data_IF_513524810971
#
_entry.id   IF_513524810971
#
_cell.length_a   1.000
_cell.length_b   1.000
_cell.length_c   1.000
_cell.angle_alpha   90.00
_cell.angle_beta   90.00
_cell.angle_gamma   90.00
#
_symmetry.space_group_name_H-M   'P 1'
#
loop_
_entity.id
_entity.type
_entity.pdbx_description
1 polymer ?
#
# COMPACT_ATOMS: atom_id res chain seq x y z
N UNK A 1 3.78 4.33 -42.58
CA UNK A 1 3.99 2.90 -43.92
C UNK A 1 3.03 3.50 -45.11
N UNK A 2 4.31 3.61 -46.27
CA UNK A 2 4.27 3.80 -47.33
C UNK A 2 4.56 3.18 -48.40
N UNK A 3 4.26 2.85 -49.21
CA UNK A 3 4.73 2.28 -50.82
C UNK A 3 4.21 3.09 -51.24
N UNK A 4 5.26 3.29 -52.53
CA UNK A 4 5.55 3.82 -53.92
C UNK A 4 5.50 2.63 -55.02
N UNK A 5 4.33 2.79 -55.74
CA UNK A 5 4.43 2.04 -57.21
C UNK A 5 4.68 2.03 -58.14
N UNK A 6 5.16 1.73 -59.43
CA UNK A 6 5.28 2.36 -60.42
C UNK A 6 4.40 1.81 -61.42
N UNK A 7 3.11 1.99 -62.35
CA UNK A 7 2.75 1.47 -63.27
C UNK A 7 2.10 2.57 -64.60
N UNK A 8 2.70 1.09 -65.56
CA UNK A 8 2.77 1.38 -67.00
C UNK A 8 2.11 0.87 -67.99
N UNK A 9 1.41 1.31 -68.56
CA UNK A 9 0.01 0.82 -69.89
C UNK A 9 0.72 1.10 -71.28
N UNK A 10 0.45 0.26 -71.66
CA UNK A 10 0.91 0.09 -74.31
C UNK A 10 -0.03 -0.08 -74.63
N UNK A 11 -0.33 0.89 -75.77
CA UNK A 11 -0.40 -0.19 -77.06
C UNK A 11 0.27 1.06 -78.00
N UNK A 12 1.40 0.57 -78.24
CA UNK A 12 2.59 1.48 -78.94
C UNK A 12 3.62 2.27 -78.03
N UNK A 13 2.65 3.39 -77.73
CA UNK A 13 3.14 4.14 -76.50
C UNK A 13 3.47 4.15 -75.07
N UNK A 14 4.43 4.13 -74.22
CA UNK A 14 4.48 4.02 -72.62
C UNK A 14 3.74 5.25 -71.86
N UNK A 15 3.10 4.87 -71.29
CA UNK A 15 3.12 6.20 -69.88
C UNK A 15 3.06 5.80 -68.97
N UNK A 16 3.71 5.89 -67.87
CA UNK A 16 3.99 5.91 -66.37
C UNK A 16 3.42 6.74 -65.52
N UNK A 17 2.69 6.06 -64.60
CA UNK A 17 2.39 6.92 -63.25
C UNK A 17 2.61 6.50 -62.01
N UNK A 18 2.99 7.37 -60.77
CA UNK A 18 3.46 7.18 -59.44
C UNK A 18 2.35 7.06 -58.98
N UNK A 19 2.16 5.99 -58.20
CA UNK A 19 0.98 5.89 -57.20
C UNK A 19 1.84 5.84 -55.92
N UNK A 20 1.35 6.77 -54.88
CA UNK A 20 1.67 6.74 -53.69
C UNK A 20 0.22 6.19 -52.65
N UNK A 21 0.49 4.62 -51.71
CA UNK A 21 -0.61 4.43 -51.21
C UNK A 21 0.53 4.58 -49.97
N UNK A 22 -0.87 5.38 -48.83
CA UNK A 22 -0.52 5.16 -47.69
C UNK A 22 -1.28 4.21 -46.41
N UNK A 23 -1.24 3.44 -45.99
CA UNK A 23 -1.28 2.98 -45.07
C UNK A 23 -1.51 3.53 -43.58
N UNK A 24 -2.68 3.71 -43.24
CA UNK A 24 -3.19 4.35 -42.28
C UNK A 24 -3.51 3.39 -40.85
N UNK A 25 -2.98 4.26 -39.58
CA UNK A 25 -3.37 3.18 -38.67
C UNK A 25 -4.73 3.52 -37.83
N UNK A 26 -5.54 2.33 -37.26
CA UNK A 26 -6.38 2.18 -36.82
C UNK A 26 -6.06 2.06 -35.19
N UNK A 27 -6.91 2.76 -34.07
CA UNK A 27 -6.88 2.97 -32.79
C UNK A 27 -7.57 1.48 -32.58
N UNK A 28 -6.83 0.21 -33.18
CA UNK A 28 -7.10 -1.56 -32.41
C UNK A 28 -6.75 -1.43 -30.95
N UNK A 29 -5.36 -1.52 -30.47
CA UNK A 29 -4.79 -2.03 -29.43
C UNK A 29 -5.57 -0.86 -28.32
N UNK A 30 -5.34 -1.57 -26.99
CA UNK A 30 -5.62 -0.93 -26.04
C UNK A 30 -4.32 -0.64 -24.83
N UNK A 31 -3.76 0.40 -24.51
CA UNK A 31 -2.99 0.87 -23.40
C UNK A 31 -2.89 -0.32 -22.46
N UNK A 32 -1.39 -0.79 -22.32
CA UNK A 32 -1.06 -1.97 -21.06
C UNK A 32 -0.16 -1.56 -20.38
N UNK A 33 -0.47 -1.35 -18.86
CA UNK A 33 0.54 -1.13 -17.51
C UNK A 33 1.55 -2.59 -18.12
N UNK A 34 2.54 -2.01 -17.70
CA UNK A 34 3.54 -3.11 -17.44
C UNK A 34 3.01 -4.11 -16.29
N UNK A 35 2.52 -3.80 -15.61
CA UNK A 35 2.10 -4.76 -14.27
C UNK A 35 0.61 -4.20 -14.22
N UNK A 36 -0.18 -5.97 -13.64
CA UNK A 36 -1.74 -5.87 -13.31
C UNK A 36 -1.85 -5.62 -11.93
N UNK A 37 -0.74 -5.33 -11.22
CA UNK A 37 -0.63 -4.31 -9.65
C UNK A 37 0.32 -3.73 -9.51
N UNK A 38 0.84 -2.64 -8.53
CA UNK A 38 1.62 -2.59 -7.71
C UNK A 38 0.96 -2.31 -6.73
N UNK A 39 2.36 -3.00 -6.01
CA UNK A 39 2.60 -2.78 -4.05
C UNK A 39 3.39 -1.61 -3.98
N UNK A 40 3.69 -0.83 -3.15
CA UNK A 40 4.64 0.08 -2.50
C UNK A 40 4.08 -0.20 -0.82
N UNK A 41 5.39 -0.70 -0.36
CA UNK A 41 5.32 -0.13 1.51
C UNK A 41 5.54 1.35 1.64
N UNK A 42 5.09 1.65 2.47
CA UNK A 42 5.19 3.49 3.12
C UNK A 42 5.32 3.00 4.60
N UNK A 43 6.34 3.74 5.43
CA UNK A 43 6.33 3.90 6.33
C UNK A 43 5.22 5.22 6.83
N UNK A 44 4.50 4.87 7.73
CA UNK A 44 3.42 6.37 8.61
C UNK A 44 4.00 7.65 8.82
N UNK A 45 5.78 7.97 8.83
CA UNK A 45 6.74 9.18 9.27
C UNK A 45 6.98 9.56 7.53
N UNK A 46 6.27 8.71 6.45
CA UNK A 46 6.76 9.40 5.29
C UNK A 46 6.00 10.69 4.89
N UNK A 47 6.16 11.61 5.54
CA UNK A 47 5.63 12.81 5.04
C UNK A 47 6.64 13.67 4.01
N UNK A 48 5.89 14.35 3.54
CA UNK A 48 6.46 15.12 2.14
C UNK A 48 5.86 14.99 1.16
N UNK A 49 5.68 15.96 -0.21
CA UNK A 49 5.47 15.01 -1.35
C UNK A 49 6.70 14.18 -2.06
N UNK A 50 6.96 13.03 -1.61
CA UNK A 50 8.36 12.51 -2.04
C UNK A 50 7.58 11.48 -3.31
N UNK A 51 8.66 11.21 -4.41
CA UNK A 51 7.93 10.61 -5.92
C UNK A 51 8.33 9.05 -5.25
N UNK A 52 7.05 8.41 -5.40
CA UNK A 52 6.39 7.11 -4.75
C UNK A 52 6.47 6.33 -5.89
N UNK A 53 5.98 6.42 -7.22
CA UNK A 53 6.00 5.59 -8.56
C UNK A 53 5.54 6.18 -9.50
N UNK A 54 5.99 5.70 -10.44
CA UNK A 54 5.29 6.30 -12.00
C UNK A 54 4.92 5.14 -12.67
N UNK A 55 3.74 5.14 -13.00
CA UNK A 55 3.13 3.78 -13.98
C UNK A 55 3.88 4.17 -15.06
N UNK A 56 4.02 2.82 -15.90
CA UNK A 56 4.10 3.15 -17.50
C UNK A 56 3.55 2.22 -18.20
N UNK A 57 2.53 2.63 -18.99
CA UNK A 57 1.43 1.72 -20.05
C UNK A 57 2.15 2.00 -21.32
N UNK A 58 1.61 0.98 -22.30
CA UNK A 58 2.44 1.17 -23.66
C UNK A 58 1.24 0.71 -24.84
N UNK A 59 0.96 1.35 -25.94
CA UNK A 59 -0.12 1.28 -26.56
C UNK A 59 0.92 1.51 -27.90
N UNK A 60 0.71 0.41 -28.92
CA UNK A 60 1.34 -0.03 -29.81
C UNK A 60 0.89 0.89 -31.36
N UNK A 61 -0.31 1.68 -30.99
CA UNK A 61 -0.83 2.10 -32.01
C UNK A 61 0.33 3.43 -32.48
N UNK A 62 0.11 3.80 -33.90
CA UNK A 62 0.74 4.86 -34.30
C UNK A 62 0.14 6.57 -34.17
N UNK A 63 0.68 7.29 -33.86
CA UNK A 63 0.30 8.56 -33.66
C UNK A 63 -0.69 9.05 -32.44
N UNK A 64 -1.67 9.72 -32.31
CA UNK A 64 -2.41 10.01 -31.65
C UNK A 64 -3.71 8.64 -31.12
N UNK A 65 -2.97 7.97 -31.90
CA UNK A 65 -3.79 6.67 -31.27
C UNK A 65 -3.26 5.86 -30.39
N UNK A 66 -2.22 5.52 -30.13
CA UNK A 66 -1.15 5.35 -29.36
C UNK A 66 -0.58 6.44 -27.89
N UNK A 67 -1.30 7.51 -28.31
CA UNK A 67 -1.22 8.33 -27.09
C UNK A 67 -2.14 8.28 -25.71
N UNK A 68 -1.15 7.61 -24.59
CA UNK A 68 -1.48 7.57 -23.17
C UNK A 68 -2.13 8.49 -22.36
N UNK A 69 -3.32 8.95 -21.89
CA UNK A 69 -3.55 9.49 -21.06
C UNK A 69 -4.08 8.88 -19.62
N UNK A 70 -3.02 9.15 -18.86
CA UNK A 70 -3.44 8.78 -17.19
C UNK A 70 -4.37 9.48 -16.65
N UNK A 71 -5.14 8.61 -16.16
CA UNK A 71 -6.17 9.33 -15.24
C UNK A 71 -6.49 8.32 -13.88
N UNK A 72 -6.85 9.12 -12.08
CA UNK A 72 -6.91 8.36 -10.61
C UNK A 72 -7.85 8.62 -10.48
N UNK A 73 -8.31 7.73 -10.51
CA UNK A 73 -10.07 7.49 -8.91
C UNK A 73 -9.48 6.51 -7.82
N UNK A 74 -9.60 7.68 -6.82
CA UNK A 74 -9.49 6.94 -5.71
C UNK A 74 -10.47 6.31 -5.76
N UNK A 75 -10.88 4.46 -5.51
CA UNK A 75 -12.05 4.03 -5.24
C UNK A 75 -11.59 3.91 -3.24
N UNK A 76 -12.61 4.92 -2.99
CA UNK A 76 -13.26 4.48 -1.17
C UNK A 76 -13.51 2.97 -1.12
N UNK A 77 -13.15 1.60 -0.80
CA UNK A 77 -13.16 0.40 -0.52
C UNK A 77 -14.96 -0.01 -0.55
N UNK A 78 -15.53 1.28 0.50
CA UNK A 78 -17.32 0.90 1.03
C UNK A 78 -17.89 1.95 -0.11
N UNK A 79 -17.20 2.41 -0.84
CA UNK A 79 -18.53 3.20 -1.41
C UNK A 79 -18.98 2.75 -3.38
N UNK A 80 -19.78 2.15 -3.92
CA UNK A 80 -20.29 1.77 -4.69
C UNK A 80 -20.36 2.81 -5.66
N UNK A 81 -19.24 3.49 -6.54
CA UNK A 81 -19.39 4.34 -7.40
C UNK A 81 -19.79 3.84 -8.97
N UNK A 82 -20.89 4.78 -9.34
CA UNK A 82 -21.68 4.24 -10.62
C UNK A 82 -20.83 4.95 -11.83
N UNK A 83 -20.65 4.31 -12.91
CA UNK A 83 -19.67 4.91 -13.82
C UNK A 83 -20.47 4.99 -15.02
N UNK A 84 -20.44 6.21 -15.27
CA UNK A 84 -20.97 7.51 -16.43
C UNK A 84 -20.35 6.53 -17.76
N UNK A 85 -21.89 6.43 -18.37
CA UNK A 85 -22.02 5.94 -19.83
C UNK A 85 -21.99 7.29 -20.91
N UNK A 86 -20.85 7.81 -20.89
CA UNK A 86 -20.14 8.47 -21.88
C UNK A 86 -19.20 8.90 -23.50
N UNK A 87 -19.16 7.84 -24.06
CA UNK A 87 -18.87 7.53 -25.38
C UNK A 87 -17.92 8.39 -26.31
N UNK A 88 -17.02 8.04 -26.19
CA UNK A 88 -16.23 7.34 -27.82
C UNK A 88 -14.60 6.78 -27.90
N UNK A 89 -14.79 5.63 -28.47
CA UNK A 89 -13.47 4.61 -28.38
C UNK A 89 -12.32 5.38 -27.98
N UNK A 90 -12.11 5.76 -26.57
CA UNK A 90 -10.35 5.85 -26.00
C UNK A 90 -10.74 4.28 -25.60
N UNK A 91 -9.99 3.71 -25.96
CA UNK A 91 -9.36 2.17 -25.01
C UNK A 91 -8.69 2.46 -23.71
N UNK A 92 -9.30 1.87 -22.77
CA UNK A 92 -8.90 2.20 -21.46
C UNK A 92 -8.63 0.69 -20.70
N UNK A 93 -7.25 0.28 -20.50
CA UNK A 93 -6.84 -0.48 -19.08
C UNK A 93 -7.28 0.47 -18.18
N UNK A 94 -7.31 -0.56 -16.48
CA UNK A 94 -7.37 -0.19 -15.27
C UNK A 94 -6.24 -1.43 -14.72
N UNK A 95 -5.29 -0.42 -13.64
CA UNK A 95 -4.35 -1.06 -12.85
C UNK A 95 -4.69 -0.79 -11.42
N UNK A 96 -4.36 -1.97 -10.42
CA UNK A 96 -4.60 -1.23 -8.90
C UNK A 96 -3.23 -1.06 -8.30
N UNK A 97 -3.14 0.35 -7.63
CA UNK A 97 -1.81 0.80 -6.32
C UNK A 97 -2.93 0.15 -5.50
N UNK A 98 -1.92 -0.66 -4.61
CA UNK A 98 -2.08 -1.18 -3.18
C UNK A 98 -0.75 0.15 -2.83
N UNK A 99 -1.36 0.79 -1.54
CA UNK A 99 -0.38 1.25 -0.65
C UNK A 99 -0.53 0.45 0.74
N UNK A 100 0.64 0.07 1.06
CA UNK A 100 0.87 -0.61 2.53
C UNK A 100 1.77 0.85 3.49
N UNK A 101 0.88 1.35 4.48
CA UNK A 101 1.56 1.88 5.33
C UNK A 101 2.25 1.14 6.21
N UNK A 102 3.28 1.03 6.93
CA UNK A 102 4.08 0.08 7.64
C UNK A 102 4.36 1.11 9.07
N UNK A 103 4.02 0.70 10.29
CA UNK A 103 3.61 1.14 11.58
C UNK A 103 5.31 1.14 12.05
N UNK A 104 5.89 2.05 12.69
CA UNK A 104 7.19 2.27 12.89
C UNK A 104 7.10 2.19 14.88
N UNK A 105 7.99 1.83 15.40
CA UNK A 105 8.22 1.87 16.96
C UNK A 105 8.53 3.22 17.25
N UNK A 106 7.18 3.75 17.40
CA UNK A 106 7.90 5.24 17.71
C UNK A 106 7.35 6.09 18.93
N UNK A 107 6.66 5.16 19.53
CA UNK A 107 5.75 5.26 20.92
C UNK A 107 6.28 4.39 22.03
N UNK A 108 6.29 4.70 22.98
CA UNK A 108 6.89 4.35 24.17
C UNK A 108 5.77 3.78 25.26
N UNK A 109 6.09 2.69 25.40
CA UNK A 109 4.95 2.06 26.83
C UNK A 109 4.45 3.49 27.66
N UNK A 110 3.44 3.46 28.17
CA UNK A 110 3.50 4.46 28.62
C UNK A 110 2.04 3.93 30.62
N UNK A 111 2.15 4.06 31.19
CA UNK A 111 1.83 3.79 32.53
C UNK A 111 0.27 4.77 33.04
N UNK A 112 -0.45 4.36 33.12
CA UNK A 112 -1.28 5.46 33.35
C UNK A 112 -1.22 6.29 34.70
N UNK A 113 -0.19 6.24 35.52
CA UNK A 113 -0.05 7.24 36.71
C UNK A 113 0.99 6.62 37.19
N UNK A 114 2.28 7.78 37.11
CA UNK A 114 3.77 7.87 37.45
C UNK A 114 3.84 7.34 38.89
N UNK A 115 2.98 7.02 39.89
CA UNK A 115 3.24 6.20 41.44
C UNK A 115 1.93 5.19 41.50
N UNK A 116 2.27 4.34 41.91
CA UNK A 116 0.91 3.53 42.73
C UNK A 116 1.25 2.87 43.68
N UNK A 117 0.69 3.64 44.87
CA UNK A 117 0.61 3.04 46.18
C UNK A 117 -0.26 1.59 46.29
N UNK A 118 0.73 0.95 46.72
CA UNK A 118 -0.31 -0.80 47.29
C UNK A 118 -0.05 -1.07 48.44
N UNK A 119 -1.46 -1.22 49.16
CA UNK A 119 -1.35 -1.53 51.13
C UNK A 119 -1.46 -3.01 50.44
N UNK A 120 -0.85 -4.12 51.47
CA UNK A 120 -0.89 -5.18 51.56
C UNK A 120 -1.15 -5.82 53.07
N UNK A 121 -1.37 -7.20 53.17
CA UNK A 121 -1.58 -7.26 54.75
C UNK A 121 -0.67 -8.83 54.47
N UNK A 122 0.40 -9.13 55.92
CA UNK A 122 1.61 -10.01 55.80
C UNK A 122 1.40 -11.48 55.91
N UNK A 123 -0.34 -11.60 56.13
CA UNK A 123 -0.67 -12.58 55.89
C UNK A 123 -0.31 -13.41 54.67
N UNK A 124 -0.17 -13.20 52.98
CA UNK A 124 -0.21 -13.51 52.37
C UNK A 124 0.61 -14.94 51.89
N UNK A 125 0.21 -15.44 50.88
CA UNK A 125 0.62 -17.06 50.88
C UNK A 125 1.17 -16.72 49.15
N UNK A 126 1.50 -18.05 48.84
CA UNK A 126 2.45 -18.14 47.59
C UNK A 126 1.38 -18.05 46.55
N UNK A 127 1.68 -17.02 45.50
CA UNK A 127 1.13 -16.82 44.44
C UNK A 127 -0.49 -15.99 45.23
N UNK A 128 -0.33 -15.82 46.12
CA UNK A 128 -1.67 -14.91 46.46
C UNK A 128 -1.57 -13.54 45.23
N UNK A 129 -2.71 -13.28 44.61
CA UNK A 129 -2.74 -11.94 44.24
C UNK A 129 -2.68 -10.60 44.80
N UNK A 130 -1.88 -9.91 44.21
CA UNK A 130 -1.45 -8.58 44.76
C UNK A 130 -2.25 -7.19 44.23
N UNK A 131 -1.50 -7.17 42.93
CA UNK A 131 -2.39 -6.13 41.89
C UNK A 131 -2.44 -6.36 40.61
N UNK A 132 -2.50 -6.08 39.38
CA UNK A 132 -2.46 -5.85 38.22
C UNK A 132 -1.78 -4.41 37.80
N UNK A 133 -0.93 -4.58 36.71
CA UNK A 133 -0.31 -3.35 36.19
C UNK A 133 -0.36 -3.72 34.69
N UNK A 134 -1.29 -2.43 34.29
CA UNK A 134 -1.13 -1.75 33.15
C UNK A 134 -0.71 -0.92 31.94
N UNK A 135 0.79 -0.88 31.26
CA UNK A 135 0.99 0.39 30.23
C UNK A 135 -0.09 -0.05 29.08
N UNK A 136 0.24 1.28 28.31
CA UNK A 136 -0.11 1.57 26.64
C UNK A 136 0.91 1.84 25.74
N UNK A 137 0.83 0.98 24.71
CA UNK A 137 1.70 1.47 23.22
C UNK A 137 0.75 1.89 22.54
N UNK A 138 0.60 2.94 21.94
CA UNK A 138 0.11 3.16 20.65
C UNK A 138 0.52 2.73 19.24
N UNK A 139 1.86 2.17 19.34
CA UNK A 139 2.09 1.39 18.26
C UNK A 139 1.63 0.00 17.35
N UNK A 140 1.09 -0.24 16.57
CA UNK A 140 0.74 -1.74 15.83
C UNK A 140 1.67 -2.73 16.33
N UNK A 141 0.96 -3.77 16.15
CA UNK A 141 1.34 -5.22 16.03
C UNK A 141 1.99 -5.72 17.30
N UNK A 142 2.74 -5.96 16.65
CA UNK A 142 4.20 -6.34 17.60
C UNK A 142 5.29 -4.80 18.04
N UNK A 143 4.75 -3.92 17.37
CA UNK A 143 6.01 -2.30 17.76
C UNK A 143 4.82 -2.15 19.40
N UNK A 144 3.61 -2.50 19.44
CA UNK A 144 3.10 -1.90 20.44
C UNK A 144 2.83 -2.67 21.73
N UNK A 145 3.49 -4.21 21.61
CA UNK A 145 3.35 -5.69 22.51
C UNK A 145 4.35 -5.15 23.31
N UNK A 146 3.56 -4.97 24.87
CA UNK A 146 4.32 -5.02 26.26
C UNK A 146 4.89 -5.94 27.01
N UNK A 147 5.92 -5.93 27.40
CA UNK A 147 6.28 -7.05 28.92
C UNK A 147 6.59 -6.32 29.63
N UNK A 148 6.42 -7.27 31.07
CA UNK A 148 6.41 -6.45 32.54
C UNK A 148 7.51 -7.08 33.33
N UNK A 149 8.46 -6.09 33.78
CA UNK A 149 9.87 -6.90 35.07
C UNK A 149 9.85 -6.14 36.11
N UNK A 150 10.07 -6.28 36.63
CA UNK A 150 10.96 -5.44 38.02
C UNK A 150 12.18 -5.28 37.40
N UNK A 151 12.75 -3.89 37.64
CA UNK A 151 14.20 -3.23 37.18
C UNK A 151 15.05 -3.80 38.36
N UNK A 152 14.68 -3.89 39.60
CA UNK A 152 14.74 -4.54 40.79
C UNK A 152 14.15 -5.66 41.48
N UNK A 153 14.25 -6.66 40.66
CA UNK A 153 13.38 -8.36 41.58
C UNK A 153 14.11 -8.03 43.07
N UNK A 154 12.94 -8.62 43.83
CA UNK A 154 12.71 -9.06 45.13
C UNK A 154 12.36 -10.83 45.21
N UNK A 155 12.89 -11.50 46.32
CA UNK A 155 11.96 -12.92 46.79
C UNK A 155 10.92 -12.92 47.14
N UNK A 156 10.38 -11.58 47.17
CA UNK A 156 8.68 -11.61 47.70
C UNK A 156 7.31 -11.35 47.36
N UNK A 157 8.12 -11.07 45.78
CA UNK A 157 7.09 -10.58 45.14
C UNK A 157 7.60 -10.94 43.58
N UNK A 158 6.67 -11.20 42.36
CA UNK A 158 6.86 -11.55 41.40
C UNK A 158 5.82 -10.99 40.43
N UNK A 159 5.69 -10.48 39.37
CA UNK A 159 5.09 -10.44 37.85
C UNK A 159 5.31 -10.70 36.79
N UNK A 160 3.62 -11.60 35.95
CA UNK A 160 3.71 -11.95 35.24
C UNK A 160 4.31 -11.48 33.73
N UNK A 161 4.76 -11.69 32.89
CA UNK A 161 5.80 -10.45 32.23
C UNK A 161 4.90 -9.95 31.06
N UNK A 162 3.26 -10.98 30.76
CA UNK A 162 2.59 -10.30 29.46
C UNK A 162 1.40 -9.78 30.38
N UNK A 163 0.88 -10.23 31.48
CA UNK A 163 -0.48 -9.19 31.50
C UNK A 163 -0.39 -8.59 32.91
N UNK A 164 1.36 -8.42 33.55
CA UNK A 164 1.32 -7.35 34.57
C UNK A 164 0.89 -8.28 36.10
N UNK A 165 0.53 -9.13 35.76
CA UNK A 165 -0.18 -9.43 37.26
C UNK A 165 1.19 -9.46 38.37
N UNK A 166 0.60 -8.65 39.66
CA UNK A 166 1.77 -9.08 40.93
C UNK A 166 1.29 -9.93 41.50
N UNK A 167 2.14 -10.97 42.29
CA UNK A 167 1.89 -11.97 43.11
C UNK A 167 2.92 -12.48 44.15
N UNK A 168 2.52 -12.45 45.09
CA UNK A 168 3.41 -13.07 46.15
C UNK A 168 3.75 -14.25 45.70
N UNK A 169 5.45 -13.84 46.31
CA UNK A 169 6.15 -15.72 45.83
C UNK A 169 6.88 -16.30 47.15
N UNK A 170 6.36 -15.91 48.25
CA UNK A 170 6.30 -16.41 49.49
C UNK A 170 5.39 -15.79 50.74
N UNK A 171 5.36 -16.71 51.47
CA UNK A 171 4.41 -16.51 53.15
C UNK A 171 5.33 -15.03 53.15
N UNK A 172 4.52 -13.90 53.83
CA UNK A 172 5.46 -12.44 54.67
C UNK A 172 5.76 -13.06 55.66
#
# INVERSE_FOLDING_TARGET
NKVQLEFCVNNDIRTITNVTIIILDENDCEPRFEQNNYEIKLTENNLYPKFVLRFTANDPDEGDNGQIKYDMTLIEINHKNSVDQGQLISLRSCTTLIILVLDLNDNIPLFPSSILNIEIYENLEQNDYITQIQAKDADQDENGTITYKFQNKTILIDINSFDGRITATSEF
#
